data_IF_180102108200
#
_entry.id   IF_180102108200
#
_cell.length_a   1.000
_cell.length_b   1.000
_cell.length_c   1.000
_cell.angle_alpha   90.00
_cell.angle_beta   90.00
_cell.angle_gamma   90.00
#
_symmetry.space_group_name_H-M   'P 1'
#
loop_
_entity.id
_entity.type
_entity.pdbx_description
1 polymer ?
#
# COMPACT_ATOMS: atom_id res chain seq x y z
N UNK A 1 -55.04 -19.46 -58.83
CA UNK A 1 -55.14 -18.26 -58.47
C UNK A 1 -54.42 -18.50 -57.14
N UNK A 2 -53.27 -17.60 -56.81
CA UNK A 2 -52.25 -17.26 -55.95
C UNK A 2 -51.92 -17.93 -54.88
N UNK A 3 -50.48 -18.65 -54.21
CA UNK A 3 -49.93 -18.36 -53.12
C UNK A 3 -48.26 -18.46 -53.13
N UNK A 4 -48.22 -17.07 -52.67
CA UNK A 4 -46.91 -16.68 -52.61
C UNK A 4 -46.59 -17.03 -51.02
N UNK A 5 -45.45 -17.46 -50.81
CA UNK A 5 -44.72 -17.53 -49.48
C UNK A 5 -44.09 -16.99 -49.01
N UNK A 6 -43.77 -15.87 -48.21
CA UNK A 6 -43.07 -15.03 -47.76
C UNK A 6 -41.54 -15.22 -47.27
N UNK A 7 -40.58 -14.54 -47.99
CA UNK A 7 -39.52 -14.42 -46.86
C UNK A 7 -39.96 -13.90 -45.51
N UNK A 8 -38.81 -14.50 -44.30
CA UNK A 8 -37.93 -12.99 -43.82
C UNK A 8 -36.80 -13.51 -42.76
N UNK A 9 -35.58 -13.39 -43.28
CA UNK A 9 -34.42 -13.50 -42.95
C UNK A 9 -34.36 -12.62 -42.06
N UNK A 10 -34.16 -12.70 -40.48
CA UNK A 10 -33.61 -11.41 -39.71
C UNK A 10 -32.15 -11.30 -39.29
N UNK A 11 -31.80 -10.76 -39.83
CA UNK A 11 -30.02 -10.48 -39.50
C UNK A 11 -29.52 -9.76 -38.47
N UNK A 12 -29.21 -10.30 -37.10
CA UNK A 12 -28.22 -9.75 -36.27
C UNK A 12 -27.29 -9.11 -36.29
N UNK A 13 -27.46 -7.49 -35.94
CA UNK A 13 -25.96 -6.82 -36.29
C UNK A 13 -25.88 -7.17 -34.48
N UNK A 14 -24.58 -7.43 -34.19
CA UNK A 14 -23.55 -7.67 -33.29
C UNK A 14 -22.73 -6.27 -33.62
N UNK A 15 -23.08 -5.50 -32.65
CA UNK A 15 -22.24 -4.15 -32.43
C UNK A 15 -21.28 -4.45 -31.49
N UNK A 16 -19.74 -4.84 -31.99
CA UNK A 16 -18.78 -4.97 -31.06
C UNK A 16 -18.73 -3.53 -30.53
N UNK A 17 -18.63 -3.26 -29.05
CA UNK A 17 -18.25 -2.08 -27.98
C UNK A 17 -16.73 -2.52 -27.91
N UNK A 18 -15.91 -1.82 -28.36
CA UNK A 18 -14.51 -1.75 -27.79
C UNK A 18 -14.42 -1.36 -26.49
N UNK A 19 -13.96 -1.58 -25.56
CA UNK A 19 -14.21 -0.67 -24.30
C UNK A 19 -12.48 -0.51 -24.12
N UNK A 20 -11.63 0.47 -24.73
CA UNK A 20 -10.09 0.47 -24.26
C UNK A 20 -9.84 0.77 -22.62
N UNK A 21 -9.54 -0.22 -21.80
CA UNK A 21 -9.05 -0.02 -20.80
C UNK A 21 -7.86 1.02 -20.47
N UNK A 22 -7.98 1.59 -20.21
CA UNK A 22 -6.47 2.44 -20.46
C UNK A 22 -5.99 2.11 -18.93
N UNK A 23 -4.58 2.05 -18.81
CA UNK A 23 -3.90 1.61 -17.88
C UNK A 23 -3.74 2.74 -16.86
N UNK A 24 -3.89 2.31 -15.53
CA UNK A 24 -4.41 3.65 -14.82
C UNK A 24 -2.91 3.27 -13.83
N UNK A 25 -1.63 3.72 -13.99
CA UNK A 25 -0.75 3.61 -13.33
C UNK A 25 -1.45 3.86 -11.47
N UNK A 26 -0.82 3.36 -10.72
CA UNK A 26 -0.90 4.06 -9.22
C UNK A 26 -0.53 5.46 -8.99
N UNK A 27 -1.47 6.19 -9.14
CA UNK A 27 -0.57 7.58 -8.97
C UNK A 27 -0.79 7.56 -7.35
N UNK A 28 0.06 7.45 -6.65
CA UNK A 28 0.37 8.34 -5.19
C UNK A 28 0.29 9.24 -4.93
N UNK A 29 -1.27 9.58 -3.89
CA UNK A 29 -1.98 10.73 -3.88
C UNK A 29 -0.84 11.82 -3.42
N UNK A 30 -0.74 12.74 -3.39
CA UNK A 30 -0.15 14.35 -3.34
C UNK A 30 0.33 14.05 -1.43
N UNK A 31 -0.89 13.73 -1.10
CA UNK A 31 -1.04 13.85 0.71
C UNK A 31 0.00 12.76 1.07
N UNK A 32 0.26 11.63 0.44
CA UNK A 32 1.19 10.26 0.68
C UNK A 32 2.69 10.82 0.35
N UNK A 33 3.34 11.59 -0.12
CA UNK A 33 4.58 12.01 -0.69
C UNK A 33 4.60 13.10 0.65
N UNK A 34 3.90 13.95 1.18
CA UNK A 34 4.27 14.82 2.18
C UNK A 34 4.05 14.35 3.63
N UNK A 35 3.70 12.76 3.79
CA UNK A 35 3.37 12.33 5.43
C UNK A 35 4.99 12.72 6.23
N UNK A 36 6.13 12.21 5.82
CA UNK A 36 7.11 12.38 6.31
C UNK A 36 7.66 13.62 6.49
N UNK A 37 7.02 14.52 5.79
CA UNK A 37 7.13 15.99 6.67
C UNK A 37 6.39 16.30 7.19
N UNK A 38 4.79 16.12 7.73
CA UNK A 38 4.20 16.21 8.66
C UNK A 38 4.34 15.75 10.04
N UNK A 39 4.67 14.23 9.67
CA UNK A 39 5.36 13.46 10.98
C UNK A 39 6.76 13.88 11.50
N UNK A 40 7.71 14.51 10.76
CA UNK A 40 8.21 15.16 11.45
C UNK A 40 8.18 16.31 12.25
N UNK A 41 7.33 17.79 11.46
CA UNK A 41 6.93 18.97 11.94
C UNK A 41 5.81 18.73 12.90
N UNK A 42 5.26 18.06 12.99
CA UNK A 42 3.68 17.95 13.42
C UNK A 42 4.15 19.10 14.97
N UNK A 43 3.25 19.91 15.39
CA UNK A 43 3.09 20.74 16.48
C UNK A 43 2.62 19.90 17.92
N UNK A 44 2.12 18.91 17.78
CA UNK A 44 1.82 18.36 18.88
C UNK A 44 3.64 17.28 19.45
N UNK A 45 4.61 17.03 18.41
CA UNK A 45 5.88 16.53 18.57
C UNK A 45 6.97 17.42 19.58
N UNK A 46 6.30 18.39 19.46
CA UNK A 46 6.99 19.53 20.56
C UNK A 46 6.74 19.21 21.71
N UNK A 47 7.70 18.69 22.23
CA UNK A 47 7.61 18.09 23.78
C UNK A 47 7.70 19.04 24.58
N UNK A 48 6.19 19.64 25.27
CA UNK A 48 6.35 21.14 26.29
C UNK A 48 6.95 20.28 27.37
N UNK A 49 8.71 20.54 27.84
CA UNK A 49 9.18 20.18 29.04
C UNK A 49 8.88 21.12 30.63
N UNK A 50 7.75 19.99 30.89
CA UNK A 50 7.05 20.98 32.01
C UNK A 50 7.81 21.20 33.25
N UNK A 51 9.19 21.82 32.68
CA UNK A 51 9.52 22.12 33.83
C UNK A 51 9.27 23.70 34.22
N UNK A 52 8.60 24.07 35.12
CA UNK A 52 8.93 25.36 35.79
C UNK A 52 9.68 26.49 35.78
N UNK A 53 10.07 27.05 34.64
CA UNK A 53 10.56 28.50 34.62
C UNK A 53 9.56 28.88 33.07
N UNK A 54 9.00 29.71 33.78
CA UNK A 54 8.05 30.83 32.43
C UNK A 54 8.71 31.24 31.09
N UNK A 55 10.26 31.20 31.33
CA UNK A 55 10.78 31.81 30.59
C UNK A 55 10.34 30.86 28.79
N UNK A 56 10.29 29.76 29.05
CA UNK A 56 11.23 28.61 28.05
C UNK A 56 9.74 28.09 27.89
N UNK A 57 8.79 28.62 28.15
CA UNK A 57 7.21 28.42 27.57
C UNK A 57 7.40 28.87 26.14
N UNK A 58 7.70 30.27 25.52
CA UNK A 58 7.57 30.75 24.92
C UNK A 58 8.25 30.68 23.55
N UNK A 59 9.35 29.99 24.06
CA UNK A 59 10.20 29.15 22.58
C UNK A 59 9.18 28.32 22.13
N UNK A 60 8.70 27.61 22.98
CA UNK A 60 7.91 25.79 22.61
C UNK A 60 6.64 26.62 21.67
N UNK A 61 5.71 27.91 21.86
CA UNK A 61 5.26 27.90 21.52
C UNK A 61 4.83 28.65 19.74
N UNK A 62 6.24 29.37 19.70
CA UNK A 62 7.00 29.80 18.40
C UNK A 62 7.18 28.64 17.48
N UNK A 63 7.67 27.82 18.04
CA UNK A 63 7.93 26.64 17.52
C UNK A 63 6.42 25.84 16.42
N UNK A 64 5.46 25.81 17.93
CA UNK A 64 4.48 24.70 17.50
C UNK A 64 3.76 25.71 16.66
N UNK A 65 3.72 27.36 16.23
CA UNK A 65 2.94 28.26 15.59
C UNK A 65 3.43 28.59 14.40
N UNK A 66 4.86 28.08 14.49
CA UNK A 66 5.72 28.08 13.12
C UNK A 66 5.53 27.07 12.52
N UNK A 67 5.72 25.48 12.82
CA UNK A 67 5.17 24.43 11.97
C UNK A 67 3.73 23.92 11.91
N UNK A 68 2.80 24.66 12.85
CA UNK A 68 1.32 24.85 12.47
C UNK A 68 0.80 25.40 11.06
N UNK A 69 1.67 27.05 11.11
CA UNK A 69 1.32 27.69 9.74
C UNK A 69 1.98 27.03 8.48
N UNK A 70 3.34 26.52 8.39
CA UNK A 70 3.79 25.12 7.48
C UNK A 70 3.07 24.12 7.07
N UNK A 71 2.49 23.84 8.41
CA UNK A 71 1.42 22.71 7.50
C UNK A 71 0.07 23.14 6.57
N UNK A 72 -0.14 24.44 7.37
CA UNK A 72 -1.74 24.72 6.80
C UNK A 72 -1.18 25.64 5.18
N UNK A 73 0.01 25.97 5.10
CA UNK A 73 0.39 26.52 4.03
C UNK A 73 0.52 25.64 3.09
N UNK A 74 0.75 24.23 3.46
CA UNK A 74 1.26 23.03 2.59
C UNK A 74 -0.17 22.28 2.08
N UNK A 75 -1.01 22.14 2.89
CA UNK A 75 -2.70 21.44 2.96
C UNK A 75 -3.11 21.93 1.88
N UNK A 76 -2.96 23.78 1.66
CA UNK A 76 -4.16 25.03 1.30
C UNK A 76 -3.12 24.50 -0.02
N UNK A 77 -1.70 24.73 -0.50
CA UNK A 77 -1.22 24.22 -1.82
C UNK A 77 -1.87 23.22 -1.89
N UNK A 78 -1.54 21.79 -1.85
CA UNK A 78 -1.97 20.47 -2.04
C UNK A 78 -3.64 20.41 -2.37
N UNK A 79 -4.43 21.16 -1.86
CA UNK A 79 -5.44 21.03 -1.96
C UNK A 79 -6.16 22.35 -3.54
N UNK A 80 -5.44 23.40 -3.46
CA UNK A 80 -5.32 24.00 -4.80
C UNK A 80 -4.99 23.52 -5.95
N UNK A 81 -3.75 22.11 -5.61
CA UNK A 81 -3.65 21.77 -6.88
C UNK A 81 -4.52 20.73 -7.18
N UNK A 82 -4.77 19.91 -6.28
CA UNK A 82 -5.93 18.70 -6.40
C UNK A 82 -7.05 19.60 -7.23
N UNK A 83 -7.76 20.46 -6.71
CA UNK A 83 -8.87 21.05 -7.27
C UNK A 83 -8.82 21.30 -9.00
N UNK A 84 -7.88 22.24 -9.04
CA UNK A 84 -7.05 22.43 -10.33
C UNK A 84 -6.72 21.63 -11.44
N UNK A 85 -6.18 20.41 -10.70
CA UNK A 85 -6.23 19.15 -11.74
C UNK A 85 -7.47 18.36 -12.07
N UNK A 86 -8.19 18.51 -10.65
CA UNK A 86 -10.07 18.25 -11.13
C UNK A 86 -10.53 19.03 -12.15
N UNK A 87 -10.17 20.20 -12.08
CA UNK A 87 -11.15 20.47 -12.97
C UNK A 87 -10.22 21.13 -14.26
N UNK A 88 -9.36 21.08 -14.47
CA UNK A 88 -8.47 20.54 -15.90
C UNK A 88 -8.92 19.10 -16.50
N UNK A 89 -9.75 18.21 -15.99
CA UNK A 89 -9.67 16.83 -16.09
C UNK A 89 -11.39 16.99 -17.01
N UNK A 90 -12.53 18.15 -15.20
CA UNK A 90 -13.95 17.94 -15.93
C UNK A 90 -13.89 19.19 -16.51
N UNK A 91 -13.00 19.74 -17.27
CA UNK A 91 -13.33 21.16 -17.80
C UNK A 91 -14.33 22.04 -17.41
N UNK A 92 -13.70 22.22 -15.88
CA UNK A 92 -14.83 23.30 -15.27
C UNK A 92 -14.11 24.55 -15.17
N UNK A 93 -15.15 25.62 -14.69
CA UNK A 93 -14.64 26.83 -14.65
C UNK A 93 -13.76 26.54 -13.20
N UNK A 94 -12.36 27.30 -13.35
CA UNK A 94 -11.94 27.80 -11.78
C UNK A 94 -12.21 29.11 -11.58
N UNK A 95 -12.53 29.19 -9.95
CA UNK A 95 -12.64 30.74 -9.39
C UNK A 95 -11.31 31.50 -9.50
N UNK A 96 -11.55 32.69 -9.32
CA UNK A 96 -9.65 33.30 -9.63
C UNK A 96 -8.60 32.90 -8.56
N UNK A 97 -9.60 32.76 -6.99
CA UNK A 97 -9.29 32.43 -6.11
C UNK A 97 -8.52 31.22 -5.75
N UNK A 98 -9.31 30.28 -6.64
CA UNK A 98 -8.64 29.05 -6.75
C UNK A 98 -7.32 28.39 -7.49
N UNK A 99 -7.12 29.81 -7.85
CA UNK A 99 -5.55 29.33 -8.88
C UNK A 99 -4.75 29.24 -8.16
N UNK A 100 -3.72 28.23 -8.68
CA UNK A 100 -2.27 28.14 -8.29
C UNK A 100 -1.69 28.98 -8.35
N UNK A 101 -0.77 29.49 -7.38
CA UNK A 101 -0.04 30.80 -6.62
C UNK A 101 1.10 30.86 -7.19
N UNK A 102 1.92 31.66 -7.64
CA UNK A 102 3.42 31.62 -8.08
C UNK A 102 4.56 30.82 -7.15
N UNK A 103 4.21 31.21 -5.73
CA UNK A 103 5.42 31.02 -5.12
C UNK A 103 4.63 30.66 -3.56
N UNK A 104 4.67 29.60 -2.97
CA UNK A 104 4.52 29.01 -1.12
C UNK A 104 5.79 29.26 -0.87
N UNK A 105 5.90 30.58 0.28
CA UNK A 105 6.89 30.51 1.35
C UNK A 105 6.61 29.73 2.27
N UNK A 106 7.08 28.44 2.51
CA UNK A 106 7.04 27.46 4.00
C UNK A 106 7.87 27.79 4.89
N UNK A 107 7.85 28.30 5.79
CA UNK A 107 8.94 28.27 7.13
C UNK A 107 8.40 27.34 8.55
N UNK A 108 9.21 26.45 8.58
CA UNK A 108 9.22 25.65 9.75
C UNK A 108 10.65 25.62 10.57
N UNK A 109 10.59 24.66 11.56
CA UNK A 109 11.26 24.21 12.79
C UNK A 109 11.88 23.21 12.77
N UNK A 110 12.56 22.76 12.77
CA UNK A 110 12.90 21.06 13.04
C UNK A 110 14.40 20.59 13.74
N UNK A 111 13.87 19.55 14.73
CA UNK A 111 14.70 19.57 15.81
C UNK A 111 15.91 19.13 15.30
N UNK A 112 17.09 19.24 15.81
CA UNK A 112 18.27 19.01 15.12
C UNK A 112 18.65 17.82 16.56
N UNK A 113 18.84 16.51 15.97
CA UNK A 113 18.66 15.24 16.83
C UNK A 113 21.05 15.45 16.69
N UNK A 114 21.12 15.84 18.00
CA UNK A 114 22.06 15.48 18.09
C UNK A 114 22.70 14.04 18.75
N UNK A 115 23.35 13.08 18.14
CA UNK A 115 22.88 11.72 17.73
C UNK A 115 24.10 11.16 19.24
N UNK A 116 24.25 11.71 20.14
CA UNK A 116 24.37 11.50 21.56
C UNK A 116 23.32 10.91 22.42
N UNK A 117 23.19 9.39 21.65
CA UNK A 117 22.15 8.52 22.39
C UNK A 117 21.81 8.58 24.19
N UNK A 118 22.59 9.54 24.74
CA UNK A 118 23.18 9.48 26.18
C UNK A 118 22.68 10.39 27.06
N UNK A 119 22.03 11.90 26.64
CA UNK A 119 21.59 12.90 26.93
C UNK A 119 20.12 13.16 27.56
N UNK A 120 20.04 12.46 28.53
CA UNK A 120 18.37 12.70 29.70
C UNK A 120 17.83 14.15 29.49
N UNK A 121 17.20 14.10 29.00
CA UNK A 121 15.55 15.17 28.79
C UNK A 121 16.03 16.76 28.52
N UNK A 122 17.55 17.18 28.08
CA UNK A 122 18.13 18.49 27.92
C UNK A 122 17.65 18.88 26.60
N UNK A 123 16.96 20.07 26.53
CA UNK A 123 16.54 21.40 25.85
C UNK A 123 16.72 20.46 24.13
N UNK A 124 15.76 20.36 23.55
CA UNK A 124 15.64 19.89 22.22
C UNK A 124 16.20 21.07 21.41
N UNK A 125 16.96 21.85 20.53
CA UNK A 125 17.64 22.40 19.29
C UNK A 125 16.51 22.58 18.44
N UNK A 126 15.86 23.50 18.10
CA UNK A 126 15.81 23.55 16.93
C UNK A 126 16.01 24.62 15.59
N UNK A 127 15.86 24.17 14.57
CA UNK A 127 16.42 24.75 13.08
C UNK A 127 15.53 25.30 12.53
N UNK A 128 15.51 26.83 12.61
CA UNK A 128 14.19 27.24 11.71
C UNK A 128 15.16 26.93 10.45
N UNK A 129 13.96 26.65 9.16
CA UNK A 129 14.30 26.78 7.80
C UNK A 129 12.98 27.23 7.07
N UNK A 130 13.53 28.11 5.80
CA UNK A 130 12.56 28.40 4.73
C UNK A 130 12.54 27.86 3.80
N UNK A 131 11.43 27.64 2.58
CA UNK A 131 11.37 27.15 1.42
C UNK A 131 10.59 27.59 0.68
N UNK A 132 11.23 28.34 -0.39
CA UNK A 132 9.79 28.36 -1.33
C UNK A 132 9.81 28.06 -2.67
N UNK A 133 8.29 27.41 -2.38
CA UNK A 133 7.51 26.24 -3.76
C UNK A 133 7.62 27.29 -5.12
N UNK A 134 7.88 27.08 -5.93
CA UNK A 134 8.21 27.94 -7.02
C UNK A 134 7.03 26.77 -8.24
N UNK A 135 6.11 27.61 -8.87
CA UNK A 135 5.57 27.15 -10.13
C UNK A 135 5.78 28.27 -11.60
N UNK A 136 6.50 27.96 -12.56
CA UNK A 136 6.62 28.78 -13.43
C UNK A 136 6.07 29.48 -13.81
N UNK A 137 5.83 30.44 -14.39
CA UNK A 137 4.68 31.28 -15.05
C UNK A 137 4.79 30.75 -16.66
N UNK A 138 5.02 29.98 -16.94
CA UNK A 138 5.04 29.17 -18.53
C UNK A 138 3.79 27.99 -18.11
N UNK A 139 4.00 27.18 -16.63
CA UNK A 139 3.01 26.36 -16.31
C UNK A 139 1.64 27.00 -16.11
N UNK A 140 2.16 28.11 -15.16
CA UNK A 140 0.32 29.07 -14.79
C UNK A 140 -0.46 29.16 -16.40
N UNK A 141 0.48 29.70 -17.10
CA UNK A 141 0.09 29.79 -18.87
C UNK A 141 -0.83 29.01 -19.01
N UNK A 142 -0.15 27.76 -19.00
CA UNK A 142 -0.43 26.48 -19.73
C UNK A 142 -1.80 26.05 -18.91
N UNK A 143 -1.55 26.20 -17.90
CA UNK A 143 -2.84 25.47 -17.00
C UNK A 143 -4.01 26.79 -16.90
N UNK A 144 -4.08 27.84 -16.98
CA UNK A 144 -5.20 28.93 -17.76
C UNK A 144 -5.54 28.13 -19.14
N UNK A 145 -4.97 28.52 -20.14
CA UNK A 145 -5.21 28.08 -21.29
C UNK A 145 -5.66 26.71 -21.56
N UNK A 146 -5.13 25.51 -20.46
CA UNK A 146 -6.18 24.14 -20.91
C UNK A 146 -7.33 24.74 -20.41
N UNK A 147 -7.86 25.43 -19.07
CA UNK A 147 -8.96 25.76 -18.08
C UNK A 147 -10.27 26.64 -19.64
N UNK A 148 -9.80 27.34 -19.69
CA UNK A 148 -10.47 28.52 -20.90
C UNK A 148 -10.45 27.72 -22.13
N UNK A 149 -9.94 26.68 -22.50
CA UNK A 149 -10.54 26.01 -23.66
C UNK A 149 -9.59 26.49 -24.82
N UNK A 150 -8.39 27.65 -24.65
CA UNK A 150 -8.11 28.42 -25.59
C UNK A 150 -6.50 27.59 -26.20
N UNK A 151 -6.37 26.47 -25.76
CA UNK A 151 -4.71 26.72 -26.24
C UNK A 151 -4.97 25.44 -27.43
N UNK A 152 -4.46 25.97 -28.46
CA UNK A 152 -4.45 25.46 -29.79
C UNK A 152 -3.95 23.82 -29.59
N UNK A 153 -4.76 22.78 -30.16
CA UNK A 153 -4.36 21.80 -30.32
C UNK A 153 -3.12 20.99 -30.15
N UNK A 154 -1.93 21.26 -29.81
CA UNK A 154 -0.85 20.31 -29.39
C UNK A 154 -0.42 20.10 -28.06
N UNK A 155 -1.03 20.35 -26.73
CA UNK A 155 -0.60 19.73 -25.68
C UNK A 155 -1.98 18.78 -25.31
N UNK A 156 -1.61 17.68 -25.15
CA UNK A 156 -3.50 17.51 -24.47
C UNK A 156 -3.38 17.57 -23.10
N UNK A 157 -4.89 17.99 -22.78
CA UNK A 157 -5.03 17.98 -21.15
C UNK A 157 -4.13 17.45 -20.04
N UNK A 158 -4.28 15.93 -20.59
CA UNK A 158 -3.31 14.84 -20.25
C UNK A 158 -1.87 15.06 -19.58
N UNK A 159 -1.23 15.94 -21.13
CA UNK A 159 0.30 16.72 -20.80
C UNK A 159 0.42 17.74 -19.73
N UNK A 160 -0.38 18.61 -19.85
CA UNK A 160 -1.07 19.87 -18.84
C UNK A 160 -0.68 18.85 -17.09
N UNK A 161 -1.71 17.67 -17.18
CA UNK A 161 -1.63 17.46 -15.83
C UNK A 161 -0.28 16.67 -15.42
N UNK A 162 -0.13 15.54 -16.16
CA UNK A 162 1.48 15.31 -15.87
C UNK A 162 2.44 16.55 -15.43
N UNK A 163 2.58 17.10 -16.24
CA UNK A 163 3.30 18.54 -15.95
C UNK A 163 3.17 18.96 -14.54
N UNK A 164 1.92 19.34 -14.35
CA UNK A 164 1.57 19.91 -13.07
C UNK A 164 2.01 18.93 -11.91
N UNK A 165 1.67 17.74 -12.05
CA UNK A 165 2.05 16.50 -11.18
C UNK A 165 3.52 16.63 -10.58
N UNK A 166 4.01 16.43 -12.19
CA UNK A 166 5.63 16.16 -11.88
C UNK A 166 6.49 17.48 -11.17
N UNK A 167 5.74 18.85 -11.88
CA UNK A 167 6.44 20.05 -10.84
C UNK A 167 6.39 19.69 -9.06
N UNK A 168 5.03 19.94 -8.87
CA UNK A 168 4.45 19.91 -7.50
C UNK A 168 5.56 18.55 -6.77
N UNK A 169 5.94 17.41 -7.32
CA UNK A 169 6.45 16.43 -6.67
C UNK A 169 8.08 16.94 -6.62
N UNK A 170 8.40 17.76 -7.60
CA UNK A 170 9.70 18.12 -7.63
C UNK A 170 9.77 19.19 -6.45
N UNK A 171 8.85 20.46 -6.34
CA UNK A 171 8.72 21.41 -5.00
C UNK A 171 8.70 20.55 -3.69
N UNK A 172 7.88 19.24 -3.60
CA UNK A 172 7.85 18.68 -2.50
C UNK A 172 9.12 17.79 -2.05
N UNK A 173 10.11 17.48 -3.31
CA UNK A 173 11.19 16.77 -2.92
C UNK A 173 12.21 18.00 -2.56
N UNK A 174 12.16 19.06 -2.90
CA UNK A 174 12.62 20.28 -2.65
C UNK A 174 12.64 20.55 -0.83
N UNK A 175 10.95 20.54 -0.28
CA UNK A 175 10.80 20.85 0.41
C UNK A 175 11.19 19.58 1.79
N UNK A 176 11.33 18.43 1.50
CA UNK A 176 11.85 17.17 2.15
C UNK A 176 13.29 17.00 2.40
N UNK A 177 13.87 17.52 1.21
CA UNK A 177 15.71 17.78 1.17
C UNK A 177 16.21 19.24 2.36
N UNK A 178 14.74 20.24 2.16
CA UNK A 178 15.58 21.29 3.07
C UNK A 178 14.76 20.74 4.84
N UNK A 179 13.70 20.00 4.99
CA UNK A 179 13.84 19.20 6.19
C UNK A 179 14.76 18.18 6.00
N UNK A 180 15.96 17.68 5.26
CA UNK A 180 16.75 16.37 6.12
C UNK A 180 16.21 15.21 5.70
N UNK A 181 15.11 14.93 5.23
CA UNK A 181 14.00 13.63 4.94
C UNK A 181 14.78 12.91 3.66
N UNK A 182 14.62 12.06 3.13
CA UNK A 182 15.83 10.93 1.88
C UNK A 182 13.74 11.37 1.29
N UNK A 183 15.03 11.58 -0.12
CA UNK A 183 13.70 12.06 -1.49
C UNK A 183 12.93 10.71 -1.82
N UNK A 184 12.06 11.08 -2.39
CA UNK A 184 10.88 10.08 -2.87
C UNK A 184 12.02 9.39 -4.01
N UNK A 185 12.54 8.17 -4.12
CA UNK A 185 13.08 7.82 -5.45
C UNK A 185 11.57 8.03 -6.86
N UNK A 186 11.91 8.15 -7.25
CA UNK A 186 11.00 7.98 -8.85
C UNK A 186 11.15 6.62 -9.31
N UNK A 187 10.28 5.67 -9.00
CA UNK A 187 10.15 4.55 -9.88
C UNK A 187 9.60 5.44 -11.41
N UNK A 188 10.91 5.53 -12.18
CA UNK A 188 11.14 6.12 -13.71
C UNK A 188 10.78 4.72 -14.21
N UNK A 189 9.05 4.30 -15.06
CA UNK A 189 9.52 3.45 -15.83
C UNK A 189 9.99 3.54 -17.16
N UNK A 190 11.23 3.29 -16.97
CA UNK A 190 12.35 2.65 -18.46
C UNK A 190 11.56 2.52 -19.58
N UNK A 191 10.81 4.10 -20.27
CA UNK A 191 9.64 3.41 -21.44
C UNK A 191 11.25 3.50 -22.29
N UNK A 192 11.48 2.18 -22.73
CA UNK A 192 12.70 1.80 -23.85
C UNK A 192 12.21 2.57 -25.23
N UNK A 193 12.59 4.12 -25.64
CA UNK A 193 13.00 4.72 -26.91
C UNK A 193 14.45 3.56 -27.78
N UNK A 194 13.73 2.56 -28.16
CA UNK A 194 14.19 2.08 -29.40
C UNK A 194 14.19 2.47 -30.58
N UNK A 195 14.91 3.85 -31.25
CA UNK A 195 14.78 4.18 -32.33
C UNK A 195 15.68 2.96 -33.66
N UNK A 196 14.45 3.00 -34.75
CA UNK A 196 14.75 2.61 -35.60
C UNK A 196 15.86 2.36 -36.36
N UNK A 197 16.45 1.16 -37.00
CA UNK A 197 17.15 0.72 -38.56
C UNK A 197 16.43 -0.17 -38.86
N UNK A 198 15.87 0.18 -40.02
CA UNK A 198 15.78 -1.22 -41.09
C UNK A 198 16.84 -1.90 -41.91
N UNK A 199 16.50 -3.62 -41.42
CA UNK A 199 17.06 -4.09 -43.00
C UNK A 199 16.39 -5.66 -42.99
N UNK A 200 16.43 -6.15 -44.38
CA UNK A 200 15.81 -7.61 -44.67
C UNK A 200 16.73 -8.88 -44.56
N UNK A 201 15.96 -9.52 -44.26
CA UNK A 201 16.56 -10.83 -45.43
C UNK A 201 16.52 -12.16 -44.50
N UNK A 202 15.89 -13.37 -45.54
CA UNK A 202 15.72 -14.79 -45.61
C UNK A 202 15.51 -15.73 -43.89
N UNK A 203 14.89 -16.56 -44.37
CA UNK A 203 14.76 -17.55 -44.51
C UNK A 203 14.65 -18.76 -43.92
N UNK A 204 14.40 -20.33 -44.92
CA UNK A 204 14.40 -21.38 -44.61
C UNK A 204 13.27 -21.71 -43.52
N UNK A 205 12.04 -22.29 -44.15
CA UNK A 205 11.39 -23.47 -43.67
C UNK A 205 12.51 -24.39 -43.30
N UNK A 206 11.71 -25.45 -42.01
CA UNK A 206 11.62 -26.51 -42.10
C UNK A 206 10.13 -27.37 -42.23
N UNK A 207 9.99 -27.98 -42.81
CA UNK A 207 8.33 -28.77 -42.53
C UNK A 207 8.42 -29.46 -41.83
N UNK A 208 7.92 -30.09 -40.68
CA UNK A 208 7.32 -31.52 -40.15
C UNK A 208 6.27 -31.75 -39.71
N UNK A 209 5.38 -32.45 -40.71
CA UNK A 209 4.57 -33.55 -40.54
C UNK A 209 4.31 -34.32 -39.49
N UNK A 210 3.41 -34.41 -38.34
CA UNK A 210 3.30 -35.47 -37.58
C UNK A 210 1.43 -34.98 -37.45
N UNK A 211 0.69 -35.56 -37.28
CA UNK A 211 0.30 -37.08 -37.38
C UNK A 211 -0.70 -36.84 -35.96
N UNK A 212 -2.29 -37.29 -36.55
CA UNK A 212 -3.36 -37.18 -35.53
C UNK A 212 -3.35 -38.18 -34.53
N UNK A 213 -3.38 -38.24 -33.45
CA UNK A 213 -3.33 -38.88 -32.02
C UNK A 213 -3.72 -38.55 -30.94
N UNK A 214 -5.13 -38.70 -30.37
CA UNK A 214 -5.94 -38.54 -29.53
C UNK A 214 -5.27 -38.98 -28.36
N UNK A 215 -5.33 -37.68 -27.60
CA UNK A 215 -4.66 -37.87 -25.81
C UNK A 215 -5.10 -36.62 -25.52
N UNK A 216 -4.93 -37.26 -23.93
CA UNK A 216 -5.64 -36.06 -22.78
C UNK A 216 -4.37 -34.92 -22.61
N UNK A 217 -5.35 -33.27 -22.37
CA UNK A 217 -4.65 -32.29 -22.47
C UNK A 217 -4.33 -32.48 -20.58
N UNK A 218 -2.94 -32.99 -20.61
CA UNK A 218 -1.81 -32.43 -19.44
C UNK A 218 -1.49 -31.02 -19.55
N UNK A 219 -1.84 -29.96 -18.99
CA UNK A 219 -1.54 -28.27 -19.12
C UNK A 219 -0.11 -28.56 -19.12
N UNK A 220 0.67 -27.68 -19.75
CA UNK A 220 2.19 -27.66 -19.90
C UNK A 220 3.22 -26.55 -19.14
N UNK A 221 2.13 -26.45 -17.91
CA UNK A 221 2.55 -25.27 -17.01
C UNK A 221 3.39 -26.13 -15.91
N UNK A 222 3.56 -27.44 -16.14
CA UNK A 222 4.21 -27.75 -14.45
C UNK A 222 5.88 -27.98 -15.25
N UNK A 223 6.37 -28.11 -16.29
CA UNK A 223 7.63 -28.64 -16.69
C UNK A 223 8.54 -27.05 -16.67
N UNK A 224 8.31 -26.11 -15.83
CA UNK A 224 9.42 -24.62 -16.21
C UNK A 224 10.03 -24.63 -14.98
N UNK A 225 9.89 -25.93 -14.36
CA UNK A 225 10.36 -26.05 -12.43
C UNK A 225 11.74 -26.49 -13.10
N UNK A 226 12.23 -27.48 -14.47
CA UNK A 226 13.75 -28.06 -14.90
C UNK A 226 14.51 -27.08 -15.18
N UNK A 227 14.53 -25.75 -15.55
CA UNK A 227 15.06 -25.09 -16.13
C UNK A 227 16.11 -24.11 -15.63
N UNK A 228 15.42 -23.62 -14.18
CA UNK A 228 16.05 -22.70 -13.23
C UNK A 228 16.97 -23.20 -12.33
N UNK A 229 16.97 -24.51 -12.24
CA UNK A 229 18.39 -25.14 -11.43
C UNK A 229 19.19 -24.81 -11.78
N UNK A 230 19.99 -24.88 -13.12
CA UNK A 230 20.90 -24.64 -13.53
C UNK A 230 21.90 -22.98 -13.63
N UNK A 231 21.10 -21.87 -13.01
CA UNK A 231 21.28 -20.73 -12.94
C UNK A 231 21.98 -21.15 -11.26
N UNK A 232 23.77 -20.71 -11.08
CA UNK A 232 24.09 -20.68 -9.75
C UNK A 232 23.00 -19.81 -9.09
N UNK A 233 22.69 -20.05 -7.50
CA UNK A 233 22.09 -19.52 -6.76
C UNK A 233 22.67 -18.10 -6.76
N UNK A 234 21.89 -16.89 -6.93
CA UNK A 234 22.53 -15.26 -6.65
C UNK A 234 23.33 -14.92 -5.61
N UNK A 235 24.65 -15.03 -5.95
CA UNK A 235 25.85 -14.79 -5.04
C UNK A 235 25.21 -14.39 -3.73
N UNK A 236 24.89 -15.20 -2.25
CA UNK A 236 24.62 -14.95 -1.69
C UNK A 236 25.41 -13.79 -0.88
N UNK A 237 24.57 -12.49 -0.54
CA UNK A 237 25.00 -11.51 0.10
C UNK A 237 25.27 -12.15 1.65
N UNK A 238 26.35 -12.49 2.31
CA UNK A 238 26.79 -13.20 3.47
C UNK A 238 26.57 -12.41 4.96
N UNK A 239 26.91 -11.13 4.41
CA UNK A 239 26.47 -9.82 5.03
C UNK A 239 25.28 -9.10 5.44
N UNK A 240 24.52 -9.22 4.50
CA UNK A 240 22.84 -9.49 4.65
C UNK A 240 22.28 -11.05 5.29
N UNK A 241 22.21 -12.06 5.23
CA UNK A 241 22.23 -13.08 6.04
C UNK A 241 22.67 -13.14 7.33
N UNK A 242 24.14 -12.78 7.81
CA UNK A 242 24.32 -12.30 8.65
C UNK A 242 23.51 -11.72 9.67
N UNK A 243 23.09 -10.64 9.41
CA UNK A 243 22.56 -9.45 9.48
C UNK A 243 21.13 -9.82 9.87
N UNK A 244 20.62 -10.61 8.98
CA UNK A 244 19.38 -11.57 9.56
C UNK A 244 19.14 -12.36 10.36
N UNK A 245 20.37 -13.06 10.35
CA UNK A 245 20.08 -14.00 11.53
C UNK A 245 20.42 -13.68 12.52
N UNK A 246 21.16 -12.98 12.85
CA UNK A 246 21.27 -12.23 13.87
C UNK A 246 20.30 -11.13 14.37
N UNK A 247 19.43 -10.42 13.82
CA UNK A 247 18.44 -10.13 14.11
C UNK A 247 17.31 -11.33 14.55
N UNK A 248 17.65 -12.22 14.09
CA UNK A 248 16.62 -13.57 14.24
C UNK A 248 16.88 -14.17 15.41
N UNK A 249 18.02 -14.27 15.45
CA UNK A 249 18.25 -15.05 17.26
C UNK A 249 18.69 -14.22 18.57
N UNK A 250 18.24 -12.58 17.97
CA UNK A 250 17.97 -11.36 19.31
C UNK A 250 16.45 -11.55 19.20
N UNK A 251 16.03 -11.92 18.34
CA UNK A 251 14.82 -12.05 18.39
C UNK A 251 13.59 -13.42 19.61
N UNK A 252 14.59 -14.52 18.89
CA UNK A 252 14.57 -15.72 19.78
C UNK A 252 14.59 -15.50 21.15
N UNK A 253 15.75 -14.57 21.50
CA UNK A 253 16.61 -14.40 23.09
C UNK A 253 15.45 -13.79 23.99
N UNK A 254 14.94 -12.71 22.76
CA UNK A 254 13.60 -11.80 23.18
C UNK A 254 12.21 -12.65 23.76
N UNK A 255 12.06 -13.38 22.87
CA UNK A 255 10.75 -14.22 23.05
C UNK A 255 11.03 -15.54 24.62
N UNK A 256 12.11 -16.25 24.42
CA UNK A 256 12.90 -17.26 25.39
C UNK A 256 12.99 -15.92 26.77
N UNK A 257 13.29 -15.33 26.93
CA UNK A 257 13.09 -14.19 27.58
C UNK A 257 11.76 -13.79 28.92
N UNK A 258 10.53 -14.23 27.31
CA UNK A 258 9.41 -13.98 28.37
C UNK A 258 8.40 -15.11 28.68
N UNK A 259 9.07 -16.65 28.29
CA UNK A 259 8.67 -17.71 28.76
C UNK A 259 8.50 -17.92 29.96
N UNK A 260 7.26 -18.70 30.25
CA UNK A 260 7.13 -18.70 31.95
C UNK A 260 6.26 -17.62 32.78
N UNK A 261 6.14 -16.83 32.56
CA UNK A 261 5.80 -15.44 32.89
C UNK A 261 4.72 -14.61 33.02
N UNK A 262 3.53 -15.87 31.95
CA UNK A 262 2.52 -15.32 31.51
C UNK A 262 1.36 -15.46 32.73
N UNK A 263 1.53 -14.23 33.37
CA UNK A 263 0.02 -14.36 34.15
C UNK A 263 -1.19 -14.06 33.31
N UNK A 264 -2.38 -13.95 33.83
CA UNK A 264 -3.22 -13.88 33.06
C UNK A 264 -3.49 -12.64 32.55
N UNK A 265 -3.65 -11.72 33.70
CA UNK A 265 -2.86 -9.95 33.13
C UNK A 265 -2.21 -10.07 31.89
N UNK A 266 -1.03 -10.70 31.78
CA UNK A 266 -0.20 -10.73 30.51
C UNK A 266 -0.97 -11.22 29.36
N UNK A 267 -1.40 -11.89 29.85
CA UNK A 267 -2.50 -12.99 28.21
C UNK A 267 -3.48 -12.08 27.62
N UNK A 268 -4.10 -11.50 28.17
CA UNK A 268 -5.01 -10.66 28.12
C UNK A 268 -4.24 -9.49 27.62
N UNK A 269 -3.26 -8.71 27.50
CA UNK A 269 -2.12 -7.41 27.19
C UNK A 269 -2.34 -7.97 25.74
N UNK A 270 -1.29 -8.98 25.48
CA UNK A 270 -0.90 -10.34 24.20
C UNK A 270 -2.67 -9.81 23.25
N UNK A 271 -3.48 -10.53 23.39
CA UNK A 271 -4.69 -10.43 22.98
C UNK A 271 -5.16 -9.35 22.91
N UNK A 272 -5.42 -8.27 23.23
CA UNK A 272 -5.75 -6.78 23.39
C UNK A 272 -4.72 -6.18 22.48
N UNK A 273 -3.30 -6.53 22.37
CA UNK A 273 -2.60 -6.21 21.32
C UNK A 273 -2.77 -6.49 19.75
N UNK A 274 -2.61 -7.93 19.65
CA UNK A 274 -3.32 -8.23 18.14
C UNK A 274 -5.02 -7.91 17.86
N UNK A 275 -6.13 -7.75 19.27
CA UNK A 275 -7.18 -7.22 18.53
C UNK A 275 -7.16 -5.56 17.83
N UNK A 276 -6.12 -5.06 18.43
CA UNK A 276 -5.87 -3.52 18.21
C UNK A 276 -5.12 -3.45 16.87
N UNK A 277 -4.90 -4.50 16.20
CA UNK A 277 -4.05 -4.64 14.78
C UNK A 277 -4.98 -5.19 13.50
N UNK A 278 -6.22 -5.70 14.30
CA UNK A 278 -7.42 -6.09 13.55
C UNK A 278 -8.02 -4.79 12.68
N UNK A 279 -8.23 -5.00 11.10
CA UNK A 279 -8.31 -3.85 10.16
C UNK A 279 -10.00 -4.25 9.45
N UNK A 280 -10.54 -3.46 8.87
CA UNK A 280 -11.42 -4.01 8.16
C UNK A 280 -11.08 -3.79 6.54
N UNK A 281 -11.26 -4.73 5.55
CA UNK A 281 -10.99 -4.32 4.24
C UNK A 281 -11.85 -3.41 3.63
N UNK A 282 -11.10 -2.33 2.64
CA UNK A 282 -11.86 -1.01 2.34
C UNK A 282 -12.51 -1.56 0.82
N UNK A 283 -12.43 -3.03 0.56
CA UNK A 283 -12.64 -3.55 -0.68
C UNK A 283 -14.13 -3.93 -0.84
N UNK A 284 -15.18 -2.82 -1.00
CA UNK A 284 -16.06 -2.30 -2.10
C UNK A 284 -17.85 -2.71 -1.39
N UNK A 285 -17.40 -3.96 0.05
CA UNK A 285 -18.81 -4.29 0.64
C UNK A 285 -18.45 -3.48 2.21
N UNK A 286 -19.04 -3.04 2.83
CA UNK A 286 -18.84 -1.96 4.10
C UNK A 286 -19.57 -3.56 4.80
N UNK A 287 -18.31 -4.07 5.61
CA UNK A 287 -19.11 -4.91 6.71
C UNK A 287 -19.44 -3.98 7.71
N UNK A 288 -20.61 -4.21 8.11
CA UNK A 288 -22.15 -3.33 9.16
C UNK A 288 -20.92 -3.55 10.51
N UNK A 289 -21.66 -2.48 11.24
CA UNK A 289 -20.54 -2.26 12.66
C UNK A 289 -20.75 -3.34 13.70
N UNK A 290 -21.94 -3.64 13.39
CA UNK A 290 -22.11 -4.93 14.97
C UNK A 290 -21.67 -5.85 14.49
N UNK A 291 -21.43 -6.24 12.76
CA UNK A 291 -20.56 -7.62 12.70
C UNK A 291 -18.88 -7.27 12.62
N UNK A 292 -18.60 -6.37 12.23
CA UNK A 292 -17.06 -6.23 13.05
C UNK A 292 -16.95 -6.58 14.37
N UNK A 293 -18.08 -5.71 15.55
CA UNK A 293 -18.02 -5.79 16.61
C UNK A 293 -18.45 -7.40 17.53
N UNK A 294 -19.21 -7.95 16.51
CA UNK A 294 -19.34 -9.50 16.98
C UNK A 294 -18.19 -10.16 16.37
N UNK A 295 -17.59 -10.12 15.16
CA UNK A 295 -16.05 -10.62 15.37
C UNK A 295 -14.89 -10.57 15.99
N UNK A 296 -14.56 -9.02 16.45
CA UNK A 296 -14.03 -9.17 17.23
C UNK A 296 -13.71 -9.41 18.69
N UNK A 297 -15.06 -9.48 19.17
CA UNK A 297 -15.45 -10.35 20.58
C UNK A 297 -15.29 -11.75 19.99
N UNK A 298 -15.88 -12.17 19.25
CA UNK A 298 -15.36 -13.88 18.96
C UNK A 298 -13.91 -14.11 18.98
N UNK A 299 -12.97 -13.49 18.15
CA UNK A 299 -12.14 -13.45 17.75
C UNK A 299 -10.96 -13.10 19.39
N UNK A 300 -11.57 -12.24 20.01
CA UNK A 300 -11.02 -12.18 21.28
C UNK A 300 -10.91 -13.27 22.42
N UNK A 301 -12.28 -13.37 22.07
CA UNK A 301 -13.06 -14.99 23.05
C UNK A 301 -11.77 -16.32 22.82
N UNK A 302 -11.80 -16.89 21.62
CA UNK A 302 -11.44 -17.30 20.75
C UNK A 302 -9.27 -17.55 21.17
N UNK A 303 -9.03 -16.23 20.74
CA UNK A 303 -7.46 -16.35 21.13
C UNK A 303 -7.20 -16.23 22.84
N UNK A 304 -7.99 -15.79 23.81
CA UNK A 304 -7.89 -15.84 24.85
C UNK A 304 -8.16 -17.19 25.37
N UNK A 305 -9.44 -18.29 25.36
CA UNK A 305 -9.62 -19.67 25.36
C UNK A 305 -8.17 -20.70 24.43
N UNK A 306 -7.63 -19.97 23.33
CA UNK A 306 -6.68 -20.99 22.41
C UNK A 306 -5.67 -20.63 22.88
N UNK A 307 -5.11 -19.52 24.10
CA UNK A 307 -3.62 -19.07 23.88
C UNK A 307 -2.63 -20.05 23.83
N UNK A 308 -2.67 -21.25 25.11
CA UNK A 308 -1.95 -22.28 24.77
C UNK A 308 -1.60 -23.17 23.69
N UNK A 309 -2.72 -23.46 23.52
CA UNK A 309 -2.87 -24.29 22.04
C UNK A 309 -2.06 -23.61 21.10
N UNK A 310 -2.38 -21.93 20.35
CA UNK A 310 -1.75 -21.26 19.85
C UNK A 310 -0.52 -20.93 19.95
N UNK A 311 0.54 -21.48 20.93
CA UNK A 311 1.90 -21.11 21.63
C UNK A 311 2.17 -19.67 21.63
N UNK A 312 0.92 -18.88 22.10
CA UNK A 312 1.02 -17.00 21.84
C UNK A 312 1.92 -16.75 22.63
N UNK A 313 2.46 -17.37 23.84
CA UNK A 313 3.91 -17.01 24.51
C UNK A 313 5.20 -17.22 23.80
N UNK A 314 5.20 -18.48 23.37
CA UNK A 314 6.69 -18.60 22.16
C UNK A 314 6.91 -18.15 20.92
N UNK A 315 5.48 -17.38 20.27
CA UNK A 315 5.32 -16.67 19.37
C UNK A 315 5.03 -15.13 19.31
N UNK A 316 5.10 -15.00 20.68
CA UNK A 316 5.21 -13.45 21.19
C UNK A 316 5.42 -12.45 19.97
N UNK A 317 6.53 -12.43 19.38
CA UNK A 317 6.69 -11.46 17.95
C UNK A 317 6.11 -11.57 16.64
N UNK A 318 5.87 -12.82 16.36
CA UNK A 318 4.80 -12.89 15.21
C UNK A 318 3.59 -12.40 16.03
N UNK A 319 3.11 -13.19 16.80
CA UNK A 319 1.59 -12.20 17.10
C UNK A 319 1.65 -10.65 17.37
N UNK A 320 2.85 -10.17 17.78
CA UNK A 320 3.40 -8.91 17.55
C UNK A 320 3.03 -8.29 16.28
N UNK A 321 3.59 -8.67 15.11
CA UNK A 321 3.53 -8.08 13.69
C UNK A 321 2.64 -8.87 12.91
N UNK A 322 1.62 -9.71 13.53
CA UNK A 322 0.69 -9.96 13.01
C UNK A 322 -0.63 -9.01 12.65
N UNK A 323 -0.85 -8.58 11.95
CA UNK A 323 -2.12 -7.72 11.23
C UNK A 323 -3.53 -8.52 10.93
N UNK A 324 -4.31 -8.48 11.24
CA UNK A 324 -5.56 -9.27 10.83
C UNK A 324 -6.54 -8.47 10.06
N UNK A 325 -7.18 -8.78 8.84
CA UNK A 325 -7.96 -8.04 8.21
C UNK A 325 -9.34 -8.79 7.92
N UNK A 326 -10.28 -8.25 8.51
CA UNK A 326 -11.61 -8.35 8.15
C UNK A 326 -12.07 -8.28 6.87
N UNK A 327 -12.52 -9.62 6.07
CA UNK A 327 -12.94 -9.52 5.04
C UNK A 327 -14.44 -9.79 4.78
N UNK A 328 -15.39 -9.00 4.33
CA UNK A 328 -16.59 -9.58 4.04
C UNK A 328 -16.85 -10.81 2.64
N UNK A 329 -16.98 -11.84 2.79
CA UNK A 329 -17.28 -12.70 1.91
C UNK A 329 -18.43 -11.76 0.47
N UNK A 330 -17.56 -11.57 -0.14
CA UNK A 330 -18.43 -10.93 -1.32
C UNK A 330 -19.91 -11.55 -1.93
N UNK A 331 -20.45 -10.50 -1.25
CA UNK A 331 -22.33 -10.88 -1.64
C UNK A 331 -22.58 -11.01 -3.45
N UNK A 332 -21.99 -12.47 -3.88
CA UNK A 332 -22.84 -12.64 -5.36
C UNK A 332 -23.80 -13.96 -5.13
N UNK A 333 -24.73 -13.59 -4.45
CA UNK A 333 -25.73 -13.89 -4.65
C UNK A 333 -26.69 -14.85 -3.06
N UNK A 334 -27.79 -14.33 -2.68
CA UNK A 334 -28.55 -14.93 -1.81
C UNK A 334 -28.63 -16.37 -1.41
N UNK A 335 -27.78 -17.26 -1.04
CA UNK A 335 -27.98 -18.43 -0.50
C UNK A 335 -26.59 -18.42 1.25
N UNK A 336 -26.68 -17.78 1.81
CA UNK A 336 -25.40 -18.15 2.47
C UNK A 336 -25.43 -19.38 3.23
N UNK A 337 -26.81 -19.72 3.54
CA UNK A 337 -26.67 -21.26 4.38
C UNK A 337 -26.96 -22.59 3.60
N UNK A 338 -27.11 -22.85 1.89
CA UNK A 338 -26.83 -23.51 0.67
C UNK A 338 -25.47 -23.51 0.87
N UNK A 339 -24.18 -22.53 0.67
CA UNK A 339 -23.07 -22.18 0.34
C UNK A 339 -22.31 -23.20 1.66
N UNK A 340 -23.25 -22.76 2.98
CA UNK A 340 -22.50 -23.09 3.99
C UNK A 340 -21.84 -24.53 3.51
N UNK A 341 -23.61 -25.40 4.01
CA UNK A 341 -23.85 -26.94 3.52
C UNK A 341 -22.79 -27.23 2.31
N UNK A 342 -23.01 -26.34 1.02
CA UNK A 342 -22.36 -27.08 0.04
C UNK A 342 -20.66 -26.94 0.42
N UNK A 343 -19.73 -25.80 1.20
CA UNK A 343 -18.76 -25.64 1.27
C UNK A 343 -18.22 -26.97 2.06
N UNK A 344 -19.08 -27.37 3.28
CA UNK A 344 -18.55 -28.32 4.09
C UNK A 344 -18.92 -29.65 3.42
N UNK A 345 -19.10 -29.59 1.81
CA UNK A 345 -19.19 -30.54 0.84
C UNK A 345 -18.71 -31.05 -0.21
N UNK A 346 -17.95 -29.61 -0.60
CA UNK A 346 -17.34 -29.36 -1.69
C UNK A 346 -15.56 -29.06 -1.88
N UNK A 347 -15.39 -28.31 -0.26
CA UNK A 347 -14.19 -27.52 -0.76
C UNK A 347 -13.29 -28.11 1.16
N UNK A 348 -12.95 -29.13 0.80
CA UNK A 348 -11.25 -29.23 1.39
C UNK A 348 -10.07 -28.49 1.30
N UNK A 349 -10.32 -27.79 0.16
CA UNK A 349 -9.10 -27.24 -1.17
C UNK A 349 -8.86 -25.70 -0.63
N UNK A 350 -9.92 -25.10 -0.33
CA UNK A 350 -9.75 -23.39 0.44
C UNK A 350 -10.53 -22.91 1.35
N UNK A 351 -9.62 -22.80 2.08
CA UNK A 351 -10.08 -22.53 3.42
C UNK A 351 -10.87 -21.00 3.60
N UNK A 352 -10.68 -20.33 2.70
CA UNK A 352 -10.93 -19.07 2.73
C UNK A 352 -9.92 -17.54 3.54
N UNK A 353 -9.63 -18.35 4.66
CA UNK A 353 -8.29 -17.43 4.80
C UNK A 353 -7.02 -17.38 3.92
N UNK A 354 -6.47 -16.35 3.85
CA UNK A 354 -5.04 -15.81 3.18
C UNK A 354 -4.31 -15.05 4.41
N UNK A 355 -3.28 -16.17 4.25
CA UNK A 355 -2.10 -15.79 5.06
C UNK A 355 -1.01 -14.72 3.79
N UNK A 356 -0.17 -13.80 3.93
CA UNK A 356 0.73 -13.31 3.09
C UNK A 356 1.78 -12.60 4.20
N UNK A 357 2.23 -12.54 3.33
CA UNK A 357 3.71 -11.92 3.90
C UNK A 357 4.22 -10.45 3.08
N UNK A 358 4.04 -9.92 4.29
CA UNK A 358 4.40 -8.24 3.99
C UNK A 358 5.71 -7.90 3.77
N UNK A 359 6.59 -7.34 2.78
CA UNK A 359 8.00 -6.05 3.37
C UNK A 359 8.09 -5.75 4.72
N UNK A 360 8.80 -6.16 5.37
CA UNK A 360 9.16 -5.46 6.90
C UNK A 360 8.69 -6.82 8.32
N UNK A 361 8.61 -8.03 7.96
CA UNK A 361 8.48 -8.82 8.89
C UNK A 361 6.92 -8.79 9.00
N UNK A 362 5.77 -8.34 8.31
CA UNK A 362 4.60 -8.43 8.81
C UNK A 362 3.90 -9.58 7.95
N UNK A 363 2.74 -10.29 9.27
CA UNK A 363 2.38 -11.45 8.58
C UNK A 363 0.67 -10.45 8.74
N UNK A 364 0.18 -10.41 7.20
CA UNK A 364 -1.43 -10.44 6.97
C UNK A 364 -1.85 -11.25 6.72
N UNK A 365 -3.34 -11.60 7.99
CA UNK A 365 -4.20 -12.97 7.36
C UNK A 365 -5.46 -12.13 7.23
N UNK A 366 -5.81 -12.40 5.95
CA UNK A 366 -7.65 -11.92 5.55
C UNK A 366 -8.03 -13.44 6.55
N UNK A 367 -9.22 -13.00 7.15
CA UNK A 367 -10.20 -13.73 7.90
C UNK A 367 -11.49 -13.08 7.52
N UNK A 368 -12.27 -14.07 7.03
CA UNK A 368 -13.84 -13.70 6.69
C UNK A 368 -14.41 -13.54 8.22
N UNK A 369 -15.67 -12.46 7.78
CA UNK A 369 -16.55 -12.06 9.38
C UNK A 369 -17.09 -13.20 10.10
N UNK A 370 -17.63 -14.37 9.43
CA UNK A 370 -18.17 -15.46 10.16
C UNK A 370 -17.55 -16.76 10.06
N UNK A 371 -15.86 -16.71 10.04
CA UNK A 371 -15.44 -17.57 10.49
C UNK A 371 -15.56 -18.94 11.13
N UNK A 372 -15.01 -20.11 11.34
CA UNK A 372 -15.41 -21.20 12.23
C UNK A 372 -14.16 -21.09 12.96
N UNK A 373 -14.66 -21.84 14.80
CA UNK A 373 -13.62 -21.28 15.64
C UNK A 373 -12.46 -22.03 15.61
N UNK A 374 -13.23 -23.72 15.48
CA UNK A 374 -11.99 -24.47 14.70
C UNK A 374 -10.97 -24.19 13.94
N UNK A 375 -12.07 -24.25 12.88
CA UNK A 375 -11.05 -24.06 11.08
C UNK A 375 -9.90 -22.61 11.16
N UNK A 376 -10.14 -21.41 12.16
CA UNK A 376 -9.04 -20.57 12.19
C UNK A 376 -7.73 -21.40 13.14
N UNK A 377 -8.70 -21.53 13.99
CA UNK A 377 -7.58 -22.31 14.92
C UNK A 377 -6.52 -23.15 14.52
N UNK A 378 -6.76 -24.10 13.12
CA UNK A 378 -6.18 -25.57 12.28
C UNK A 378 -5.44 -24.44 11.90
N UNK A 379 -5.94 -23.21 11.01
CA UNK A 379 -5.62 -22.77 9.92
C UNK A 379 -4.19 -21.48 10.78
N UNK A 380 -4.17 -21.08 11.85
CA UNK A 380 -3.35 -20.72 12.42
C UNK A 380 -2.18 -21.55 13.07
N UNK A 381 -2.62 -23.19 13.79
CA UNK A 381 -1.42 -23.42 13.57
C UNK A 381 -0.95 -24.06 12.27
N UNK A 382 -1.04 -24.78 11.25
CA UNK A 382 -1.03 -24.98 10.33
C UNK A 382 -0.16 -23.60 9.62
N UNK A 383 -0.33 -22.96 9.35
CA UNK A 383 0.31 -21.35 9.19
C UNK A 383 1.52 -21.16 10.21
N UNK A 384 1.34 -20.90 11.30
CA UNK A 384 2.45 -20.24 12.75
C UNK A 384 3.69 -21.38 13.05
N UNK A 385 2.82 -23.05 12.84
CA UNK A 385 4.62 -23.89 12.40
C UNK A 385 5.08 -23.98 11.08
N UNK A 386 4.62 -23.22 9.90
CA UNK A 386 5.50 -23.33 9.01
C UNK A 386 6.47 -21.82 9.34
N UNK A 387 6.12 -20.74 9.98
CA UNK A 387 6.95 -20.15 10.34
C UNK A 387 8.21 -20.36 11.57
N UNK A 388 8.00 -21.49 12.07
CA UNK A 388 8.61 -21.56 13.38
C UNK A 388 9.85 -22.80 12.11
N UNK A 389 9.16 -23.41 11.08
CA UNK A 389 10.29 -24.12 9.84
C UNK A 389 10.99 -23.49 9.08
N UNK A 390 10.39 -22.67 8.76
CA UNK A 390 11.12 -21.22 7.64
C UNK A 390 12.55 -21.13 8.14
N UNK A 391 13.28 -22.14 8.27
CA UNK A 391 14.75 -22.48 7.93
C UNK A 391 14.96 -21.09 6.68
N UNK A 392 16.05 -20.11 7.17
CA UNK A 392 16.28 -18.70 5.77
C UNK A 392 16.33 -19.52 4.67
N UNK A 393 16.42 -20.92 3.97
CA UNK A 393 17.31 -21.36 3.26
C UNK A 393 16.45 -21.51 1.62
N UNK A 394 15.48 -21.13 1.81
CA UNK A 394 14.16 -21.46 0.83
C UNK A 394 13.41 -20.14 0.46
N UNK A 395 14.21 -19.00 -0.19
CA UNK A 395 14.02 -18.24 -1.26
C UNK A 395 13.31 -18.27 -2.18
N UNK A 396 11.83 -18.68 -2.71
CA UNK A 396 11.54 -18.93 -4.36
C UNK A 396 12.01 -17.59 -4.96
#
# INVERSE_FOLDING_TARGET
>A
ASNSIHSHRKAGLLKYRSLSTASASPQLSLRKSVSPFLMLCHPDKVVVSSSTSADTNDGNDVVRKVNLDAIQTLNNMIDTIEQTLESIQHSRTISASDSIRPAYAIEFMVPTTNNDETQTRQSCVYTRREVCLTFPPELQSMIQGTILGSIAATTSKQGTVQAVQNRTRQEINKLLTAAGLPLLQHETSTTNQTSSVEDESSGSANGFRFGGGVGHLISPSRLKWGLNQNKPPPNIDWNRWNARMKRAEEGMMQDIATMGFTTPRKKRRVVAGVLSRVRVSDEGVTVTLLEQATCLRRLGILLQDCYEDLDMEDHGRVWDQLVIVLKHEDEEGLNRQQRKRNRRKQNRTKSGYKFSWGSKDKVTIAIPTDFDNAELVQEFRQHLSFFHTWEPDYVY
#
